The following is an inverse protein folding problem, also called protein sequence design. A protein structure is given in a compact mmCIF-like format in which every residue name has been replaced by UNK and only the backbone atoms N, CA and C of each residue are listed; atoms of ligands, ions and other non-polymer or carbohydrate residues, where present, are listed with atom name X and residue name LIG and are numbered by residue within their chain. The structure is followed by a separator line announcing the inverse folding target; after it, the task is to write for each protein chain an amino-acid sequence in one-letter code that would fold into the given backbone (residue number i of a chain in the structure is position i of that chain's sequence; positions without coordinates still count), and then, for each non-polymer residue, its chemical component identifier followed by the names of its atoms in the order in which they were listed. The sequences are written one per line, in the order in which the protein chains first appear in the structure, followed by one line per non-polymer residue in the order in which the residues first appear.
data_IF_784703745616
#
_entry.id   IF_784703745616
#
_cell.length_a   1.000
_cell.length_b   1.000
_cell.length_c   1.000
_cell.angle_alpha   90.00
_cell.angle_beta   90.00
_cell.angle_gamma   90.00
#
_symmetry.space_group_name_H-M   'P 1'
#
loop_
_entity.id
_entity.type
_entity.pdbx_description
1 polymer ?
#
# COMPACT_ATOMS: atom_id res chain seq x y z
N UNK A 1 -22.00 -62.96 -31.74
CA UNK A 1 -22.19 -62.89 -29.86
C UNK A 1 -20.82 -62.71 -29.12
N UNK A 2 -20.60 -61.12 -28.91
CA UNK A 2 -20.26 -60.26 -27.61
C UNK A 2 -18.66 -60.68 -27.27
N UNK A 3 -18.00 -59.48 -27.48
CA UNK A 3 -16.69 -59.03 -27.03
C UNK A 3 -16.39 -57.48 -26.34
N UNK A 4 -17.31 -57.41 -26.16
CA UNK A 4 -17.56 -56.06 -25.28
C UNK A 4 -16.95 -56.11 -23.62
N UNK A 5 -16.66 -56.59 -22.90
CA UNK A 5 -16.67 -56.38 -21.34
C UNK A 5 -15.49 -56.85 -20.84
N UNK A 6 -13.98 -55.84 -21.05
CA UNK A 6 -13.51 -56.21 -19.96
C UNK A 6 -12.17 -55.04 -19.69
N UNK A 7 -12.93 -53.85 -19.34
CA UNK A 7 -12.44 -52.72 -19.35
C UNK A 7 -13.08 -51.41 -17.99
N UNK A 8 -14.03 -52.07 -17.19
CA UNK A 8 -15.09 -50.98 -16.32
C UNK A 8 -14.62 -51.41 -14.77
N UNK A 9 -13.56 -52.55 -14.41
CA UNK A 9 -13.78 -52.44 -13.01
C UNK A 9 -12.46 -52.41 -12.24
N UNK A 10 -11.32 -52.11 -13.22
CA UNK A 10 -10.32 -51.20 -12.56
C UNK A 10 -10.54 -49.95 -12.29
N UNK A 11 -11.57 -49.31 -12.74
CA UNK A 11 -11.17 -47.43 -12.14
C UNK A 11 -12.23 -46.80 -11.53
N UNK A 12 -12.66 -47.97 -10.35
CA UNK A 12 -13.55 -47.56 -9.24
C UNK A 12 -12.61 -47.46 -7.91
N UNK A 13 -11.34 -47.22 -8.12
CA UNK A 13 -10.54 -47.59 -6.72
C UNK A 13 -9.41 -46.00 -6.50
N UNK A 14 -9.78 -45.35 -7.47
CA UNK A 14 -8.93 -44.04 -7.71
C UNK A 14 -9.14 -42.93 -7.16
N UNK A 15 -10.83 -43.01 -6.64
CA UNK A 15 -11.79 -41.69 -6.16
C UNK A 15 -11.37 -41.54 -4.71
N UNK A 16 -10.78 -42.47 -4.02
CA UNK A 16 -10.67 -42.34 -2.54
C UNK A 16 -9.01 -41.73 -2.31
N UNK A 17 -8.34 -41.20 -2.68
CA UNK A 17 -7.77 -39.84 -2.21
C UNK A 17 -8.36 -39.48 -1.20
N UNK A 18 -7.68 -39.48 -0.07
CA UNK A 18 -8.13 -38.34 0.94
C UNK A 18 -7.55 -36.39 0.07
N UNK A 19 -8.50 -36.12 -0.29
CA UNK A 19 -8.54 -34.74 -0.19
C UNK A 19 -7.05 -34.26 1.13
N UNK A 20 -5.91 -34.08 0.88
CA UNK A 20 -5.30 -33.47 1.60
C UNK A 20 -5.76 -31.83 2.48
N UNK A 21 -6.39 -32.13 3.25
CA UNK A 21 -6.83 -30.76 4.18
C UNK A 21 -5.80 -29.92 4.35
N UNK A 22 -5.88 -29.07 3.64
CA UNK A 22 -5.26 -27.80 4.23
C UNK A 22 -5.62 -27.15 5.70
N UNK A 23 -4.88 -27.40 6.39
CA UNK A 23 -4.52 -27.54 7.78
C UNK A 23 -5.31 -25.84 8.10
N UNK A 24 -6.47 -25.75 8.66
CA UNK A 24 -6.67 -24.24 9.10
C UNK A 24 -5.95 -23.04 9.19
N UNK A 25 -5.02 -23.93 9.96
CA UNK A 25 -3.59 -23.05 10.67
C UNK A 25 -3.14 -22.35 9.39
N UNK A 26 -2.69 -23.45 8.55
CA UNK A 26 -1.63 -23.01 7.54
C UNK A 26 -2.33 -21.55 6.54
N UNK A 27 -3.67 -21.67 6.45
CA UNK A 27 -4.30 -20.77 5.55
C UNK A 27 -5.07 -19.30 6.71
N UNK A 28 -4.69 -19.48 8.03
CA UNK A 28 -4.98 -18.16 9.06
C UNK A 28 -3.30 -17.82 8.82
N UNK A 29 -2.38 -18.71 8.95
CA UNK A 29 -1.15 -17.96 8.98
C UNK A 29 -0.97 -17.06 7.54
N UNK A 30 -1.31 -17.34 6.57
CA UNK A 30 -1.32 -16.96 4.86
C UNK A 30 -2.08 -15.65 4.83
N UNK A 31 -3.45 -15.74 5.35
CA UNK A 31 -4.41 -14.50 5.50
C UNK A 31 -3.36 -13.98 6.29
N UNK A 32 -2.88 -13.73 7.57
CA UNK A 32 -2.52 -13.14 8.46
C UNK A 32 -0.51 -12.74 7.76
N UNK A 33 0.09 -12.85 7.24
CA UNK A 33 0.75 -12.55 5.79
C UNK A 33 0.77 -11.80 5.09
N UNK A 34 -0.40 -11.89 4.02
CA UNK A 34 -1.03 -11.44 3.15
C UNK A 34 -1.35 -10.19 4.04
N UNK A 35 -2.41 -9.92 5.10
CA UNK A 35 -2.61 -8.57 6.01
C UNK A 35 -1.54 -7.99 6.05
N UNK A 36 -0.27 -7.98 7.08
CA UNK A 36 0.48 -7.75 7.31
C UNK A 36 0.97 -6.88 5.83
N UNK A 37 1.49 -7.83 5.05
CA UNK A 37 2.09 -7.10 3.44
C UNK A 37 1.53 -6.12 3.32
N UNK A 38 -0.26 -5.78 2.87
CA UNK A 38 -0.92 -5.30 2.53
C UNK A 38 -0.91 -3.79 3.60
N UNK A 39 -0.24 -3.53 4.68
CA UNK A 39 -0.30 -2.85 6.01
C UNK A 39 1.09 -2.06 5.91
N UNK A 40 2.07 -2.78 5.43
CA UNK A 40 3.28 -2.12 5.36
C UNK A 40 3.26 -1.17 3.54
N UNK A 41 2.78 -1.67 2.81
CA UNK A 41 2.62 -1.43 2.00
C UNK A 41 1.46 0.37 1.61
N UNK A 42 0.92 0.19 2.60
CA UNK A 42 -0.07 1.03 2.22
C UNK A 42 0.70 2.21 3.58
N UNK A 43 1.80 1.59 4.35
CA UNK A 43 2.47 2.62 5.03
C UNK A 43 3.42 3.08 3.90
N UNK A 44 4.42 2.58 3.12
CA UNK A 44 4.83 2.91 2.13
C UNK A 44 4.49 4.12 1.54
N UNK A 45 3.39 3.74 1.42
CA UNK A 45 2.54 5.08 0.26
C UNK A 45 2.09 6.07 0.93
N UNK A 46 1.47 6.47 2.09
CA UNK A 46 1.68 7.36 3.32
C UNK A 46 3.30 8.12 3.45
N UNK A 47 3.92 7.20 3.78
CA UNK A 47 5.30 7.86 3.59
C UNK A 47 5.84 9.02 2.41
N UNK A 48 5.08 8.63 1.08
CA UNK A 48 5.31 8.72 0.10
C UNK A 48 4.90 10.13 0.04
N UNK A 49 3.87 10.50 0.13
CA UNK A 49 2.73 11.76 1.08
C UNK A 49 3.11 12.48 1.36
N UNK A 50 4.35 12.73 2.55
CA UNK A 50 5.52 13.37 3.07
C UNK A 50 6.48 14.01 2.44
N UNK A 51 6.36 15.56 2.72
CA UNK A 51 7.04 16.23 1.54
C UNK A 51 8.37 16.15 2.38
N UNK A 52 9.25 16.29 1.62
CA UNK A 52 10.71 16.29 2.13
C UNK A 52 11.35 17.64 1.60
N UNK A 53 11.72 18.30 2.77
CA UNK A 53 12.44 19.58 2.67
C UNK A 53 13.80 19.31 2.78
N UNK A 54 15.05 20.28 2.36
CA UNK A 54 16.42 20.21 2.53
C UNK A 54 16.41 21.12 3.66
N UNK A 55 17.82 21.25 4.48
CA UNK A 55 18.35 22.45 5.70
C UNK A 55 17.96 23.82 4.64
N UNK A 56 17.61 24.58 5.91
CA UNK A 56 17.34 25.94 5.49
C UNK A 56 18.32 27.00 5.08
N UNK A 57 18.32 27.84 4.59
CA UNK A 57 19.14 28.69 4.16
C UNK A 57 18.97 30.27 4.56
N UNK A 58 20.21 31.13 4.92
CA UNK A 58 19.95 32.36 5.51
C UNK A 58 20.42 32.94 4.24
N UNK A 59 19.34 34.59 3.32
CA UNK A 59 19.52 34.65 2.48
C UNK A 59 20.47 36.20 3.11
N UNK A 60 21.45 37.24 2.36
CA UNK A 60 21.41 38.34 2.58
C UNK A 60 20.79 39.03 3.31
N UNK A 61 19.50 39.13 3.15
CA UNK A 61 18.85 40.02 3.31
C UNK A 61 18.29 39.56 4.84
N UNK A 62 18.43 38.45 5.10
CA UNK A 62 17.97 37.96 6.11
C UNK A 62 16.62 36.74 6.12
N UNK A 63 16.22 36.50 5.13
CA UNK A 63 15.23 35.64 5.24
C UNK A 63 15.22 34.30 5.01
N UNK A 64 14.75 33.32 5.18
CA UNK A 64 14.44 31.80 5.26
C UNK A 64 14.19 31.47 4.04
N UNK A 65 15.22 30.69 3.05
CA UNK A 65 14.83 29.39 2.38
C UNK A 65 14.90 27.84 2.37
N UNK A 66 13.19 27.50 2.53
CA UNK A 66 13.17 25.75 2.95
C UNK A 66 12.96 25.26 1.28
N UNK A 67 14.26 24.70 0.75
CA UNK A 67 13.54 24.12 -0.48
C UNK A 67 13.37 22.68 -0.27
N UNK A 68 12.22 21.97 -1.09
CA UNK A 68 11.89 20.75 -1.36
C UNK A 68 12.82 19.58 -2.07
N UNK A 69 12.89 18.73 -1.63
CA UNK A 69 13.97 17.99 -2.41
C UNK A 69 13.29 17.31 -3.11
N UNK A 70 12.45 16.36 -2.99
CA UNK A 70 11.67 16.27 -5.02
C UNK A 70 10.77 17.07 -5.19
N UNK A 71 10.41 18.18 -5.89
CA UNK A 71 9.43 18.93 -5.98
C UNK A 71 8.20 18.45 -7.16
N UNK A 72 8.80 17.40 -7.88
CA UNK A 72 7.99 16.53 -8.95
C UNK A 72 6.65 15.94 -8.41
N UNK A 73 7.23 15.42 -7.48
CA UNK A 73 6.89 14.27 -6.22
C UNK A 73 4.93 15.22 -6.30
N UNK A 74 4.54 16.46 -6.13
CA UNK A 74 3.88 17.10 -5.77
C UNK A 74 2.51 17.50 -7.11
N UNK A 75 1.45 17.95 -7.36
CA UNK A 75 0.63 17.99 -8.35
C UNK A 75 1.24 19.65 -7.54
N UNK A 76 0.84 20.18 -8.96
CA UNK A 76 1.11 21.44 -9.19
C UNK A 76 -0.04 22.32 -8.35
N UNK A 77 0.51 23.08 -7.36
CA UNK A 77 -0.11 23.99 -6.61
C UNK A 77 -0.68 25.19 -7.52
N UNK A 78 -1.68 25.50 -7.57
CA UNK A 78 -2.50 26.94 -7.89
C UNK A 78 -2.24 27.63 -6.97
N UNK A 79 -1.59 28.76 -7.16
CA UNK A 79 -1.87 29.45 -5.62
C UNK A 79 -2.94 30.35 -5.23
N UNK A 80 -3.43 29.47 -4.28
CA UNK A 80 -4.53 30.34 -3.59
C UNK A 80 -4.16 31.62 -3.64
N UNK A 81 -4.93 32.34 -4.62
CA UNK A 81 -5.56 33.92 -4.27
C UNK A 81 -5.27 34.31 -2.89
N UNK A 82 -4.20 34.88 -1.75
CA UNK A 82 -3.88 35.58 -0.70
C UNK A 82 -5.53 36.13 -0.37
N UNK A 83 -6.12 35.13 0.84
CA UNK A 83 -6.84 35.51 1.12
C UNK A 83 -6.72 36.70 2.55
N UNK A 84 -6.49 37.79 2.29
CA UNK A 84 -6.28 39.08 3.47
C UNK A 84 -7.20 38.66 4.02
N UNK A 85 -7.19 37.75 5.60
CA UNK A 85 -7.83 38.21 6.23
C UNK A 85 -6.71 39.50 7.05
N UNK A 86 -7.53 40.14 8.00
CA UNK A 86 -6.55 41.35 8.69
C UNK A 86 -6.76 40.66 10.43
N UNK A 87 -5.70 40.22 10.80
CA UNK A 87 -5.31 39.75 11.94
C UNK A 87 -5.96 41.01 12.95
N UNK A 88 -7.18 41.00 13.43
CA UNK A 88 -7.73 42.04 14.35
C UNK A 88 -6.59 42.01 15.56
N UNK A 89 -5.68 43.16 15.56
CA UNK A 89 -4.84 43.25 16.90
C UNK A 89 -5.17 42.75 17.90
N UNK A 90 -4.26 42.14 19.11
CA UNK A 90 -4.16 42.38 19.96
C UNK A 90 -3.34 42.70 20.77
N UNK A 91 -3.58 43.97 21.06
CA UNK A 91 -2.59 44.78 21.73
C UNK A 91 -2.63 44.36 23.29
N UNK A 92 -1.74 44.21 24.12
CA UNK A 92 -1.17 43.73 25.03
C UNK A 92 -0.01 44.56 25.79
#
# INVERSE_FOLDING_TARGET
MNRTAAAVVFSLWAAMAPAIADSPTEDAERLAGEGLAKILQALDLLMKTIPQYAAPEVLPNGDIIIRRLHPEDEAPHDPEEEHDEPSDGTET
#
